data_IF_631678859542
#
_entry.id   IF_631678859542
#
_cell.length_a   1.000
_cell.length_b   1.000
_cell.length_c   1.000
_cell.angle_alpha   90.00
_cell.angle_beta   90.00
_cell.angle_gamma   90.00
#
_symmetry.space_group_name_H-M   'P 1'
#
loop_
_entity.id
_entity.type
_entity.pdbx_description
1 polymer ?
#
# COMPACT_ATOMS: atom_id res chain seq x y z
N UNK A 1 -7.87 -46.01 -14.33
CA UNK A 1 -6.90 -45.53 -12.93
C UNK A 1 -6.80 -44.11 -12.58
N UNK A 2 -7.80 -43.41 -12.35
CA UNK A 2 -7.77 -42.19 -12.37
C UNK A 2 -7.21 -41.79 -10.99
N UNK A 3 -6.16 -41.15 -10.56
CA UNK A 3 -5.64 -40.72 -9.22
C UNK A 3 -6.21 -39.82 -8.78
N UNK A 4 -7.30 -39.80 -7.95
CA UNK A 4 -8.11 -39.23 -6.86
C UNK A 4 -7.13 -38.38 -6.09
N UNK A 5 -6.05 -37.09 -6.21
CA UNK A 5 -5.71 -36.28 -5.14
C UNK A 5 -6.49 -35.98 -4.32
N UNK A 6 -6.75 -36.62 -3.54
CA UNK A 6 -7.13 -36.10 -2.08
C UNK A 6 -7.06 -34.69 -1.81
N UNK A 7 -7.71 -33.40 -2.25
CA UNK A 7 -7.60 -32.23 -1.37
C UNK A 7 -8.06 -32.39 -0.16
N UNK A 8 -7.20 -32.85 0.76
CA UNK A 8 -7.19 -32.31 2.03
C UNK A 8 -7.42 -31.12 2.21
N UNK A 9 -8.70 -30.57 2.21
CA UNK A 9 -9.49 -28.97 2.81
C UNK A 9 -8.44 -28.79 4.13
N UNK A 10 -7.42 -27.69 4.00
CA UNK A 10 -6.90 -27.38 4.96
C UNK A 10 -7.77 -26.33 6.03
N UNK A 11 -8.21 -27.31 6.68
CA UNK A 11 -9.15 -26.32 7.79
C UNK A 11 -8.30 -25.45 8.68
N UNK A 12 -7.52 -24.98 8.72
CA UNK A 12 -6.35 -24.20 9.39
C UNK A 12 -5.45 -23.67 8.78
N UNK A 13 -4.75 -22.62 9.39
CA UNK A 13 -3.90 -21.91 8.85
C UNK A 13 -2.69 -23.05 8.59
N UNK A 14 -1.41 -22.59 7.78
CA UNK A 14 -0.40 -23.85 7.45
C UNK A 14 0.29 -23.76 8.78
N UNK A 15 0.51 -24.99 9.33
CA UNK A 15 1.20 -25.50 10.95
C UNK A 15 2.49 -24.60 10.91
N UNK A 16 3.16 -24.88 9.82
CA UNK A 16 4.56 -24.17 9.50
C UNK A 16 4.51 -22.53 9.97
N UNK A 17 3.43 -22.04 9.45
CA UNK A 17 3.49 -20.43 9.32
C UNK A 17 2.74 -20.28 10.95
N UNK A 18 2.29 -20.98 11.75
CA UNK A 18 1.74 -20.48 12.90
C UNK A 18 3.27 -21.22 13.59
N UNK A 19 3.77 -22.05 13.91
CA UNK A 19 4.94 -22.33 14.54
C UNK A 19 6.03 -21.05 14.34
N UNK A 20 6.61 -20.56 13.18
CA UNK A 20 7.03 -19.99 12.75
C UNK A 20 6.59 -18.17 13.14
N UNK A 21 5.11 -17.59 13.61
CA UNK A 21 4.89 -16.95 14.43
C UNK A 21 5.25 -16.45 16.10
N UNK A 22 4.72 -18.11 16.06
CA UNK A 22 5.03 -18.02 17.65
C UNK A 22 6.41 -18.39 17.73
N UNK A 23 7.35 -19.00 17.29
CA UNK A 23 9.02 -18.50 17.22
C UNK A 23 9.14 -17.23 17.10
N UNK A 24 8.83 -16.24 16.36
CA UNK A 24 8.82 -14.86 16.26
C UNK A 24 8.65 -14.00 17.77
N UNK A 25 7.39 -14.35 18.06
CA UNK A 25 6.74 -12.88 19.19
C UNK A 25 6.48 -14.00 20.53
N UNK A 26 7.08 -15.12 20.67
CA UNK A 26 6.10 -15.91 21.74
C UNK A 26 4.88 -16.49 22.06
N UNK A 27 4.62 -17.39 22.74
CA UNK A 27 3.65 -17.63 22.83
C UNK A 27 2.26 -16.47 23.27
N UNK A 28 2.59 -15.45 23.88
CA UNK A 28 1.74 -14.62 24.87
C UNK A 28 1.23 -13.72 24.02
N UNK A 29 2.38 -13.25 22.63
CA UNK A 29 1.74 -12.41 22.13
C UNK A 29 1.13 -13.01 20.45
N UNK A 30 1.63 -14.09 20.29
CA UNK A 30 1.16 -15.09 19.27
C UNK A 30 -0.68 -15.03 19.44
N UNK A 31 -0.88 -15.64 20.43
CA UNK A 31 -2.33 -15.03 20.84
C UNK A 31 -2.78 -14.07 20.45
N UNK A 32 -2.44 -12.80 20.87
CA UNK A 32 -3.02 -11.70 20.10
C UNK A 32 -3.43 -11.33 18.83
N UNK A 33 -2.00 -11.65 18.10
CA UNK A 33 -2.18 -12.06 16.43
C UNK A 33 -2.47 -12.62 16.01
N UNK A 34 -3.00 -13.89 16.86
CA UNK A 34 -4.62 -14.64 16.07
C UNK A 34 -5.48 -13.62 15.41
N UNK A 35 -5.84 -12.62 16.61
CA UNK A 35 -6.93 -11.93 15.85
C UNK A 35 -7.24 -11.16 14.60
N UNK A 36 -6.01 -11.31 13.87
CA UNK A 36 -5.78 -10.64 12.20
C UNK A 36 -6.41 -11.41 11.48
N UNK A 37 -6.43 -12.80 11.94
CA UNK A 37 -6.81 -13.92 10.89
C UNK A 37 -8.46 -14.18 10.67
N UNK A 38 -8.52 -12.92 11.18
CA UNK A 38 -11.03 -13.42 11.33
C UNK A 38 -10.64 -12.58 9.62
N UNK A 39 -12.25 -12.70 9.29
CA UNK A 39 -13.07 -11.39 8.90
C UNK A 39 -13.01 -10.43 9.48
N UNK A 40 -12.56 -9.08 9.15
CA UNK A 40 -12.49 -7.81 9.19
C UNK A 40 -13.50 -7.16 9.01
N UNK A 41 -13.96 -6.45 10.20
CA UNK A 41 -15.08 -4.94 9.27
C UNK A 41 -14.59 -4.42 8.45
N UNK A 42 -15.65 -3.58 7.43
CA UNK A 42 -15.21 -3.17 6.51
C UNK A 42 -15.00 -1.60 6.73
N UNK A 43 -13.95 -0.98 6.58
CA UNK A 43 -13.56 0.35 6.78
C UNK A 43 -13.33 0.98 5.71
N UNK A 44 -13.86 2.49 5.49
CA UNK A 44 -13.69 3.05 4.49
C UNK A 44 -12.92 4.48 4.61
N UNK A 45 -12.40 5.26 3.93
CA UNK A 45 -12.00 6.73 4.10
C UNK A 45 -13.33 7.55 2.99
N UNK A 46 -13.41 8.80 3.60
CA UNK A 46 -14.33 10.15 2.85
C UNK A 46 -12.98 10.82 2.08
N UNK A 47 -13.30 10.61 0.65
CA UNK A 47 -12.75 11.15 -0.32
C UNK A 47 -12.55 13.00 -0.18
N UNK A 48 -11.55 13.54 0.08
CA UNK A 48 -11.95 15.37 0.50
C UNK A 48 -11.17 15.38 -0.75
N UNK A 49 -10.58 15.08 -2.07
CA UNK A 49 -10.79 15.17 -3.18
C UNK A 49 -12.57 15.70 -4.22
N UNK A 50 -13.72 14.90 -3.71
CA UNK A 50 -14.55 14.68 -4.57
C UNK A 50 -16.20 15.25 -3.33
N UNK A 51 -15.72 15.12 -2.08
CA UNK A 51 -16.71 15.03 -1.36
C UNK A 51 -16.39 15.76 0.06
N UNK A 52 -17.07 16.56 1.15
CA UNK A 52 -16.92 16.79 2.30
C UNK A 52 -17.35 16.14 3.43
N UNK A 53 -16.89 16.51 4.37
CA UNK A 53 -17.17 15.20 5.26
C UNK A 53 -18.56 15.10 5.73
N UNK A 54 -19.55 16.06 6.24
CA UNK A 54 -20.61 16.44 6.53
C UNK A 54 -21.56 15.66 5.43
N UNK A 55 -21.56 16.39 3.98
CA UNK A 55 -22.19 15.58 2.99
C UNK A 55 -22.56 14.13 3.27
N UNK A 56 -21.04 13.57 3.22
CA UNK A 56 -21.23 11.94 3.21
C UNK A 56 -21.72 11.53 4.24
N UNK A 57 -21.26 12.07 5.92
CA UNK A 57 -21.94 12.03 7.11
C UNK A 57 -23.70 11.72 7.06
N UNK A 58 -24.21 12.82 6.22
CA UNK A 58 -25.25 12.92 6.47
C UNK A 58 -26.13 11.79 5.22
N UNK A 59 -25.52 11.61 4.10
CA UNK A 59 -26.12 10.41 3.27
C UNK A 59 -26.26 9.08 4.18
N UNK A 60 -24.77 9.03 4.46
CA UNK A 60 -24.92 7.65 4.97
C UNK A 60 -25.93 7.16 5.98
N UNK A 61 -25.99 8.32 7.22
CA UNK A 61 -27.24 8.42 8.28
C UNK A 61 -28.60 8.02 7.73
N UNK A 62 -28.96 9.40 6.24
CA UNK A 62 -30.12 9.18 5.96
C UNK A 62 -30.56 7.33 5.65
N UNK A 63 -29.50 7.01 4.76
CA UNK A 63 -29.57 5.38 4.36
C UNK A 63 -29.78 4.36 5.32
N UNK A 64 -29.44 4.71 6.32
CA UNK A 64 -29.74 4.11 7.95
C UNK A 64 -28.02 3.46 8.26
N UNK A 65 -26.94 3.75 7.67
CA UNK A 65 -26.00 3.28 8.09
C UNK A 65 -25.46 3.84 9.53
N UNK A 66 -24.80 2.72 10.37
CA UNK A 66 -24.04 2.87 11.51
C UNK A 66 -22.75 2.88 11.38
N UNK A 67 -21.69 4.08 11.93
CA UNK A 67 -20.44 4.10 12.15
C UNK A 67 -19.52 4.58 12.61
N UNK A 68 -18.41 3.98 13.23
CA UNK A 68 -17.63 4.38 14.16
C UNK A 68 -16.14 5.78 13.48
N UNK A 69 -16.33 6.71 14.06
CA UNK A 69 -14.66 7.37 13.69
C UNK A 69 -13.69 6.87 13.78
N UNK A 70 -12.23 6.62 13.37
CA UNK A 70 -11.10 6.62 14.03
C UNK A 70 -10.80 7.57 14.50
N UNK A 71 -9.96 7.46 15.75
CA UNK A 71 -9.29 8.73 16.24
C UNK A 71 -8.28 9.74 15.53
N UNK A 72 -7.17 8.87 14.94
CA UNK A 72 -6.04 8.88 14.51
C UNK A 72 -6.26 9.50 12.96
N UNK A 73 -7.30 9.09 12.31
CA UNK A 73 -7.68 9.86 11.32
C UNK A 73 -9.24 10.27 11.10
N UNK A 74 -9.10 11.13 10.44
CA UNK A 74 -10.35 12.59 10.51
C UNK A 74 -11.43 12.32 9.43
N UNK A 75 -10.62 11.62 8.21
CA UNK A 75 -11.61 11.01 7.09
C UNK A 75 -11.87 9.58 7.25
N UNK A 76 -11.43 8.98 8.74
CA UNK A 76 -11.62 7.15 8.06
C UNK A 76 -12.77 6.72 9.65
N UNK A 77 -13.37 5.82 8.62
CA UNK A 77 -14.46 5.47 9.25
C UNK A 77 -14.47 3.76 9.29
N UNK A 78 -15.03 3.10 10.79
CA UNK A 78 -15.53 1.94 10.42
C UNK A 78 -17.18 1.28 10.53
N UNK A 79 -17.65 0.48 9.80
CA UNK A 79 -18.95 0.68 9.62
C UNK A 79 -19.03 -0.90 10.66
N UNK A 80 -20.68 -0.88 11.00
CA UNK A 80 -21.03 -1.23 12.47
C UNK A 80 -21.78 -2.28 11.98
N UNK A 81 -23.14 -1.90 11.18
CA UNK A 81 -24.39 -2.35 10.54
C UNK A 81 -24.69 -3.22 9.38
N UNK A 82 -23.62 -2.65 8.26
CA UNK A 82 -24.01 -3.10 7.34
C UNK A 82 -22.96 -3.41 6.52
N UNK A 83 -23.32 -4.29 5.65
CA UNK A 83 -22.21 -5.39 4.82
C UNK A 83 -21.50 -4.34 3.59
N UNK A 84 -20.01 -4.80 3.52
CA UNK A 84 -19.29 -3.97 2.41
C UNK A 84 -19.97 -4.10 1.05
N UNK A 85 -21.32 -4.80 0.65
CA UNK A 85 -22.00 -4.66 -0.82
C UNK A 85 -22.95 -3.62 -0.49
N UNK A 86 -23.64 -3.49 0.71
CA UNK A 86 -24.58 -2.28 1.07
C UNK A 86 -24.09 -0.97 0.84
N UNK A 87 -22.69 -0.89 1.48
CA UNK A 87 -21.49 0.63 0.97
C UNK A 87 -21.25 0.56 -0.41
N UNK A 88 -20.83 -0.17 -1.36
CA UNK A 88 -20.84 0.05 -2.79
C UNK A 88 -21.97 -0.21 -3.23
N UNK A 89 -23.14 -0.37 -3.60
CA UNK A 89 -24.38 0.00 -4.19
C UNK A 89 -25.25 1.54 -3.73
N UNK A 90 -24.45 2.20 -3.13
CA UNK A 90 -24.27 3.87 -2.75
C UNK A 90 -23.67 4.47 -4.24
N UNK A 91 -24.36 5.42 -4.60
CA UNK A 91 -23.68 6.01 -5.67
C UNK A 91 -22.89 7.38 -4.90
N UNK A 92 -22.78 7.58 -3.69
CA UNK A 92 -21.38 8.23 -3.04
C UNK A 92 -19.91 7.08 -3.27
N UNK A 93 -20.29 5.71 -3.06
CA UNK A 93 -19.00 4.95 -3.35
C UNK A 93 -18.97 4.98 -4.99
N UNK A 94 -19.89 4.80 -6.03
CA UNK A 94 -19.74 4.95 -7.24
C UNK A 94 -18.79 5.84 -7.67
N UNK A 95 -19.12 7.21 -7.56
CA UNK A 95 -18.98 8.60 -7.61
C UNK A 95 -17.80 8.81 -6.83
N UNK A 96 -16.99 7.90 -6.00
CA UNK A 96 -15.73 7.87 -5.78
C UNK A 96 -15.16 8.97 -4.50
N UNK A 97 -16.88 9.73 -3.89
CA UNK A 97 -17.24 10.16 -2.36
C UNK A 97 -16.14 9.58 -1.20
N UNK A 98 -16.26 8.01 -1.36
CA UNK A 98 -15.20 6.90 -0.59
C UNK A 98 -14.86 6.16 -1.34
N UNK A 99 -13.97 5.46 -0.20
CA UNK A 99 -13.29 4.86 -1.24
C UNK A 99 -13.22 3.49 0.02
N UNK A 100 -13.36 2.39 -0.13
CA UNK A 100 -13.04 0.86 0.98
C UNK A 100 -11.32 1.08 0.98
N UNK A 101 -10.66 0.60 2.10
CA UNK A 101 -9.44 0.84 2.57
C UNK A 101 -9.84 -0.13 3.51
N UNK A 102 -8.10 -0.71 4.43
CA UNK A 102 -8.36 -1.04 5.49
C UNK A 102 -7.53 -0.19 6.51
N UNK A 103 -7.68 0.35 7.53
CA UNK A 103 -7.09 0.87 8.40
C UNK A 103 -5.56 0.95 8.53
N UNK A 104 -4.95 -0.27 8.44
CA UNK A 104 -3.65 -0.16 8.16
C UNK A 104 -2.79 -0.11 6.42
N UNK A 105 -3.44 0.17 5.78
CA UNK A 105 -3.18 0.76 4.20
C UNK A 105 -3.47 2.15 4.34
N UNK A 106 -3.93 2.89 5.71
CA UNK A 106 -4.34 4.01 5.80
C UNK A 106 -2.49 4.78 6.29
N UNK A 107 -2.00 4.08 6.87
CA UNK A 107 -0.95 4.22 7.65
C UNK A 107 0.29 5.13 6.89
N UNK A 108 0.91 4.47 6.13
CA UNK A 108 1.89 4.46 5.48
C UNK A 108 1.75 6.11 4.85
N UNK A 109 0.69 6.72 4.02
CA UNK A 109 0.86 8.14 3.27
C UNK A 109 0.46 9.41 4.48
N UNK A 110 0.01 9.20 5.44
CA UNK A 110 -0.36 9.34 6.83
C UNK A 110 1.23 9.85 7.75
N UNK A 111 2.35 8.48 7.62
CA UNK A 111 3.35 8.41 8.25
C UNK A 111 4.16 9.34 7.16
N UNK A 112 4.02 9.67 5.46
CA UNK A 112 4.99 10.53 5.12
C UNK A 112 4.92 11.49 4.62
N UNK A 113 3.67 11.95 5.64
CA UNK A 113 4.17 14.05 6.12
C UNK A 113 4.34 14.79 5.15
N UNK A 114 3.19 14.13 3.92
CA UNK A 114 3.08 14.98 3.00
C UNK A 114 3.14 16.55 2.94
N UNK A 115 3.63 17.22 2.04
CA UNK A 115 3.14 18.74 1.70
C UNK A 115 2.50 19.07 0.50
N UNK A 116 1.95 20.10 -0.18
CA UNK A 116 1.47 20.61 -1.53
C UNK A 116 2.53 21.09 -2.13
N UNK A 117 2.51 20.36 -3.12
CA UNK A 117 3.63 21.32 -4.14
C UNK A 117 5.11 20.40 -3.94
N UNK A 118 5.03 19.05 -3.24
CA UNK A 118 5.62 18.35 -3.30
C UNK A 118 5.87 17.31 -4.59
N UNK A 119 6.66 16.75 -4.83
CA UNK A 119 7.42 15.73 -6.36
C UNK A 119 7.44 14.16 -5.33
N UNK A 120 6.04 13.54 -5.71
CA UNK A 120 6.25 11.82 -5.01
C UNK A 120 6.01 11.14 -5.79
N UNK A 121 6.59 9.74 -5.49
CA UNK A 121 6.22 8.48 -5.94
C UNK A 121 5.38 7.63 -4.93
N UNK A 122 4.47 6.87 -5.76
CA UNK A 122 4.11 5.82 -5.15
C UNK A 122 4.91 4.50 -5.73
N UNK A 123 5.42 3.75 -5.69
CA UNK A 123 6.29 3.08 -6.16
C UNK A 123 5.35 1.49 -6.78
N UNK A 124 4.89 1.26 -6.24
CA UNK A 124 3.99 -0.08 -6.07
C UNK A 124 2.02 0.39 -5.98
N UNK A 125 2.03 0.94 -6.30
CA UNK A 125 0.66 1.72 -6.60
C UNK A 125 -0.68 0.94 -6.61
N UNK A 126 -0.46 -0.08 -7.53
CA UNK A 126 -2.34 -0.60 -7.91
C UNK A 126 -2.12 -1.70 -6.48
N UNK A 127 -4.18 -1.14 -6.30
CA UNK A 127 -5.28 -0.86 -6.95
C UNK A 127 -5.05 0.62 -6.81
N UNK A 128 -4.27 1.60 -6.30
CA UNK A 128 -4.60 2.71 -5.98
C UNK A 128 -5.12 3.40 -4.38
N UNK A 129 -5.56 2.42 -3.46
CA UNK A 129 -6.02 2.78 -2.11
C UNK A 129 -5.19 3.80 -1.57
N UNK A 130 -3.72 3.67 -1.64
CA UNK A 130 -2.41 4.50 -0.92
C UNK A 130 -2.58 5.68 -1.92
N UNK A 131 -2.30 5.72 -3.39
CA UNK A 131 -1.88 6.57 -4.22
C UNK A 131 -3.40 7.64 -4.40
N UNK A 132 -4.83 7.29 -4.07
CA UNK A 132 -5.60 8.34 -3.80
C UNK A 132 -5.62 8.92 -2.81
N UNK A 133 -5.32 8.35 -1.79
CA UNK A 133 -4.85 9.00 -0.34
C UNK A 133 -3.85 10.21 -0.40
N UNK A 134 -2.76 9.82 -1.21
CA UNK A 134 -1.55 10.80 -0.89
C UNK A 134 -2.20 11.81 -2.21
N UNK A 135 -2.86 11.74 -3.03
CA UNK A 135 -3.42 12.85 -4.11
C UNK A 135 -4.33 13.59 -2.91
N UNK A 136 -5.45 13.17 -2.40
CA UNK A 136 -6.29 13.56 -1.41
C UNK A 136 -5.12 14.33 -0.11
N UNK A 137 -3.96 13.94 0.41
CA UNK A 137 -3.73 14.42 0.94
C UNK A 137 -2.25 15.79 0.65
N UNK A 138 -2.28 15.52 -0.40
CA UNK A 138 -1.30 16.76 -1.21
C UNK A 138 -2.49 17.79 -2.08
N UNK A 139 -3.82 17.82 -1.20
CA UNK A 139 -4.94 18.66 -1.54
C UNK A 139 -4.60 18.97 -3.63
N UNK A 140 -4.42 17.80 -4.21
CA UNK A 140 -4.18 17.71 -5.47
C UNK A 140 -3.07 18.69 -5.89
N UNK A 141 -2.23 19.35 -5.46
CA UNK A 141 -1.20 20.38 -5.35
C UNK A 141 0.55 19.44 -5.49
N UNK A 142 1.07 19.81 -6.59
CA UNK A 142 2.48 19.48 -6.44
C UNK A 142 2.27 18.30 -8.26
N UNK A 143 2.97 16.81 -8.11
CA UNK A 143 3.75 16.13 -8.87
C UNK A 143 3.65 14.36 -8.31
N UNK A 144 2.59 13.59 -8.36
CA UNK A 144 2.25 12.50 -7.94
C UNK A 144 2.56 11.65 -9.20
N UNK A 145 3.88 10.62 -9.03
CA UNK A 145 3.69 9.62 -9.68
C UNK A 145 3.56 7.82 -9.45
N UNK A 146 2.77 7.30 -10.13
CA UNK A 146 2.10 6.41 -9.72
C UNK A 146 2.41 5.05 -10.38
N UNK A 147 3.08 4.13 -10.07
CA UNK A 147 4.01 2.82 -10.74
C UNK A 147 3.17 1.66 -10.16
N UNK A 148 2.86 0.80 -11.19
CA UNK A 148 2.83 -0.36 -10.83
C UNK A 148 2.81 -1.51 -12.16
N UNK A 149 4.12 -2.61 -12.57
CA UNK A 149 4.46 -3.28 -12.97
C UNK A 149 3.29 -4.90 -13.69
N UNK A 150 1.92 -4.46 -12.35
CA UNK A 150 1.41 -6.16 -13.35
C UNK A 150 0.63 -5.24 -14.11
N UNK A 151 0.11 -5.69 -15.22
CA UNK A 151 -0.58 -4.85 -16.56
C UNK A 151 -2.17 -5.03 -15.76
N UNK A 152 -2.80 -6.25 -15.59
CA UNK A 152 -3.98 -6.17 -14.61
C UNK A 152 -4.24 -5.15 -13.71
N UNK A 153 -3.43 -5.24 -12.67
CA UNK A 153 -3.18 -4.26 -11.56
C UNK A 153 -3.15 -3.55 -11.83
N UNK A 154 -2.45 -2.63 -13.11
CA UNK A 154 -2.81 -1.00 -13.36
C UNK A 154 -3.70 -0.90 -13.77
N UNK A 155 -4.61 -1.61 -14.73
CA UNK A 155 -5.77 -1.29 -15.37
C UNK A 155 -6.62 -0.66 -14.27
N UNK A 156 -6.83 -1.43 -13.36
CA UNK A 156 -7.68 -0.89 -12.18
C UNK A 156 -6.96 0.25 -10.85
N UNK A 157 -5.87 0.24 -10.96
CA UNK A 157 -5.35 1.54 -10.70
C UNK A 157 -5.52 2.85 -11.37
N UNK A 158 -5.43 2.92 -12.55
CA UNK A 158 -6.03 3.81 -13.77
C UNK A 158 -7.56 4.23 -12.79
N UNK A 159 -8.22 3.41 -13.26
CA UNK A 159 -10.03 2.95 -13.34
C UNK A 159 -9.98 3.55 -11.83
N UNK A 160 -10.01 3.24 -10.82
CA UNK A 160 -9.72 3.98 -9.63
C UNK A 160 -9.29 5.36 -9.73
N UNK A 161 -8.28 6.00 -10.26
CA UNK A 161 -7.79 7.34 -9.94
C UNK A 161 -8.78 8.16 -11.03
N UNK A 162 -9.30 7.53 -11.63
CA UNK A 162 -10.38 8.56 -13.07
C UNK A 162 -11.57 8.37 -11.95
N UNK A 163 -12.49 7.39 -11.27
CA UNK A 163 -13.20 7.52 -10.75
C UNK A 163 -13.48 8.53 -9.29
N UNK A 164 -12.16 8.41 -8.38
CA UNK A 164 -11.70 9.20 -7.55
C UNK A 164 -11.37 10.55 -7.71
N UNK A 165 -11.27 10.90 -9.42
CA UNK A 165 -10.80 12.22 -9.21
C UNK A 165 -9.86 13.16 -9.34
N UNK A 166 -8.49 12.05 -9.38
CA UNK A 166 -6.90 12.28 -8.68
C UNK A 166 -6.82 12.81 -10.62
N UNK A 167 -6.89 11.79 -11.90
CA UNK A 167 -6.56 12.41 -13.10
C UNK A 167 -7.68 13.04 -13.24
N UNK A 168 -6.96 14.61 -13.16
CA UNK A 168 -7.71 15.72 -13.68
C UNK A 168 -7.99 15.23 -15.76
N UNK A 169 -9.36 15.50 -16.06
CA UNK A 169 -9.58 15.17 -17.50
C UNK A 169 -9.81 16.95 -17.92
N UNK A 170 -9.08 17.21 -18.80
CA UNK A 170 -9.36 18.45 -19.29
C UNK A 170 -11.16 18.35 -19.40
N UNK A 171 -12.15 19.00 -19.32
CA UNK A 171 -13.41 18.98 -19.84
C UNK A 171 -13.80 19.28 -21.37
N UNK A 172 -13.41 18.31 -21.95
CA UNK A 172 -13.77 18.43 -23.18
C UNK A 172 -14.25 17.38 -23.77
N UNK A 173 -15.45 17.25 -23.89
CA UNK A 173 -16.27 16.37 -25.08
C UNK A 173 -15.64 14.20 -24.81
N UNK A 174 -16.71 13.95 -24.62
CA UNK A 174 -16.88 12.38 -24.50
C UNK A 174 -18.03 12.66 -25.72
N UNK A 175 -16.60 12.39 -27.07
CA UNK A 175 -17.26 11.61 -28.13
C UNK A 175 -16.60 10.51 -27.99
N UNK A 176 -17.24 9.30 -28.49
CA UNK A 176 -17.31 7.93 -28.30
C UNK A 176 -15.82 7.60 -28.95
N UNK A 177 -15.20 6.80 -28.64
CA UNK A 177 -13.96 6.39 -29.17
C UNK A 177 -14.75 4.69 -29.46
N UNK A 178 -14.69 4.66 -30.63
CA UNK A 178 -15.38 3.37 -31.56
C UNK A 178 -13.89 2.23 -31.64
N UNK A 179 -14.15 0.75 -31.34
CA UNK A 179 -13.07 0.16 -31.22
C UNK A 179 -12.56 -0.31 -32.50
N UNK A 180 -12.68 -0.24 -33.36
CA UNK A 180 -12.17 -0.47 -34.93
C UNK A 180 -11.08 -0.14 -35.53
N UNK A 181 -10.01 1.11 -34.75
CA UNK A 181 -9.23 0.87 -35.72
C UNK A 181 -7.63 1.01 -35.02
N UNK A 182 -7.79 -0.64 -34.26
CA UNK A 182 -6.58 -1.45 -33.95
C UNK A 182 -6.03 -2.49 -35.03
N UNK A 183 -6.47 -3.05 -35.87
CA UNK A 183 -6.50 -4.18 -36.68
C UNK A 183 -5.46 -3.87 -37.58
N UNK A 184 -5.40 -2.47 -38.59
CA UNK A 184 -4.93 -2.75 -39.16
C UNK A 184 -3.61 -1.73 -39.05
N UNK A 185 -2.25 -2.41 -39.13
CA UNK A 185 -1.38 -2.22 -39.44
C UNK A 185 -0.23 -2.97 -38.60
N UNK A 186 0.43 -4.22 -39.23
CA UNK A 186 1.60 -4.61 -39.01
C UNK A 186 2.70 -4.47 -39.30
N UNK A 187 3.98 -4.47 -38.66
CA UNK A 187 4.94 -4.04 -39.56
C UNK A 187 5.70 -2.91 -38.89
N UNK A 188 6.20 -2.50 -37.97
CA UNK A 188 7.74 -2.28 -37.70
C UNK A 188 7.61 -2.26 -35.84
N UNK A 189 8.34 -2.00 -35.40
CA UNK A 189 9.19 -2.74 -33.98
C UNK A 189 8.35 -1.86 -32.76
N UNK A 190 7.54 -2.50 -32.10
CA UNK A 190 6.93 -2.40 -31.01
C UNK A 190 7.73 -1.56 -30.23
N UNK A 191 8.44 -1.06 -29.68
CA UNK A 191 8.85 0.29 -28.40
C UNK A 191 7.47 0.72 -27.73
N UNK A 192 6.45 -0.07 -27.35
CA UNK A 192 5.13 0.50 -27.05
C UNK A 192 5.84 1.72 -25.09
N UNK A 193 5.79 2.60 -25.71
CA UNK A 193 6.58 3.88 -24.85
C UNK A 193 4.80 4.62 -24.42
N UNK A 194 4.11 3.72 -23.66
CA UNK A 194 3.11 4.50 -23.19
C UNK A 194 3.60 6.24 -21.80
N UNK A 195 3.86 6.87 -22.38
CA UNK A 195 4.30 8.04 -21.78
C UNK A 195 3.04 8.89 -21.95
N UNK A 196 1.98 8.04 -21.45
CA UNK A 196 0.67 8.94 -21.53
C UNK A 196 0.69 10.04 -20.32
N UNK A 197 1.28 11.44 -20.77
CA UNK A 197 1.17 12.32 -19.93
C UNK A 197 0.17 13.32 -19.88
N UNK A 198 -0.40 13.44 -19.15
CA UNK A 198 -2.45 14.11 -18.75
C UNK A 198 -1.64 15.12 -18.19
N UNK A 199 -2.28 16.56 -18.37
CA UNK A 199 -1.83 17.80 -18.20
C UNK A 199 -3.01 18.72 -18.30
N UNK A 200 -3.55 19.60 -17.59
CA UNK A 200 -3.14 20.50 -16.05
C UNK A 200 -4.21 20.86 -15.69
N UNK A 201 -4.71 20.70 -14.08
CA UNK A 201 -4.72 22.17 -13.49
C UNK A 201 -3.42 22.72 -13.06
N UNK A 202 -3.04 24.54 -13.03
CA UNK A 202 -1.58 24.61 -13.43
C UNK A 202 -0.49 24.59 -12.25
N UNK A 203 -0.97 23.79 -11.31
CA UNK A 203 -0.58 22.99 -10.19
C UNK A 203 -0.51 21.52 -9.75
N UNK A 204 -1.24 20.88 -10.64
CA UNK A 204 -1.60 18.88 -10.28
C UNK A 204 -0.87 18.36 -11.43
N UNK A 205 -0.02 17.56 -11.03
CA UNK A 205 0.44 16.83 -12.27
C UNK A 205 0.38 15.46 -11.72
N UNK A 206 -0.57 14.75 -12.45
CA UNK A 206 -0.21 13.10 -12.04
C UNK A 206 0.09 12.46 -12.93
N UNK A 207 1.07 11.37 -12.85
CA UNK A 207 1.28 10.45 -14.08
C UNK A 207 1.23 8.75 -13.48
N UNK A 208 0.92 7.87 -14.46
CA UNK A 208 0.48 7.00 -14.79
C UNK A 208 1.74 6.11 -15.22
N UNK A 209 2.43 4.78 -14.23
CA UNK A 209 3.50 4.18 -15.02
C UNK A 209 3.32 3.12 -15.21
N UNK A 210 3.81 2.07 -16.14
CA UNK A 210 3.87 0.29 -15.79
C UNK A 210 4.53 0.21 -16.19
N UNK A 211 5.81 0.15 -15.33
CA UNK A 211 7.29 0.00 -15.53
C UNK A 211 7.65 -1.16 -14.14
N UNK A 212 8.74 -2.02 -14.56
CA UNK A 212 9.19 -2.67 -13.36
C UNK A 212 9.97 -1.10 -12.50
N UNK A 213 9.53 -1.43 -11.44
CA UNK A 213 9.66 -0.49 -10.13
C UNK A 213 11.35 -0.47 -10.05
N UNK A 214 12.40 -1.21 -10.07
CA UNK A 214 13.92 -1.50 -10.84
C UNK A 214 14.43 -0.44 -12.02
N UNK A 215 13.69 -0.31 -12.98
CA UNK A 215 14.01 0.42 -13.69
C UNK A 215 13.48 1.91 -14.16
N UNK A 216 12.19 2.20 -13.51
CA UNK A 216 11.44 3.42 -13.44
C UNK A 216 12.34 4.51 -13.04
N UNK A 217 13.06 4.37 -11.99
CA UNK A 217 13.82 5.49 -11.04
C UNK A 217 14.85 5.45 -11.91
N UNK A 218 15.50 5.34 -12.82
CA UNK A 218 16.95 5.35 -13.97
C UNK A 218 16.38 7.07 -14.81
N UNK A 219 15.02 7.18 -14.50
CA UNK A 219 14.45 8.17 -15.38
C UNK A 219 14.09 9.30 -14.16
N UNK A 220 14.40 9.18 -13.06
CA UNK A 220 13.79 10.10 -12.26
C UNK A 220 15.41 10.13 -10.70
N UNK A 221 16.31 10.23 -11.40
CA UNK A 221 17.29 10.34 -10.40
C UNK A 221 17.53 11.43 -9.58
N UNK A 222 16.95 11.25 -8.52
CA UNK A 222 16.50 12.15 -7.30
C UNK A 222 15.89 13.07 -7.51
N UNK A 223 15.15 13.10 -7.86
CA UNK A 223 13.78 13.64 -8.19
C UNK A 223 12.88 13.84 -7.46
N UNK A 224 12.18 12.70 -6.78
CA UNK A 224 11.27 12.89 -5.43
C UNK A 224 12.05 13.82 -4.06
N UNK A 225 11.04 14.25 -3.80
CA UNK A 225 11.09 15.25 -2.59
C UNK A 225 10.41 13.72 -1.44
N UNK A 226 9.23 12.71 -1.88
CA UNK A 226 8.97 11.96 -1.35
C UNK A 226 8.60 10.51 -2.10
N UNK A 227 8.82 9.99 -1.17
CA UNK A 227 8.96 8.11 -1.90
C UNK A 227 7.93 7.08 -1.29
N UNK A 228 6.95 6.63 -1.37
CA UNK A 228 6.18 5.50 -0.82
C UNK A 228 6.55 4.44 -1.54
N UNK A 229 7.07 3.40 -0.95
CA UNK A 229 6.75 1.79 -1.12
C UNK A 229 6.30 0.73 -0.19
N UNK A 230 5.43 0.70 -0.55
CA UNK A 230 4.22 -0.02 -0.04
C UNK A 230 4.77 -1.72 -0.84
N UNK A 231 5.20 -2.40 -0.60
CA UNK A 231 5.93 -3.04 -1.00
C UNK A 231 5.30 -4.68 -1.27
N UNK A 232 5.55 -5.15 -2.50
CA UNK A 232 4.95 -6.62 -2.21
C UNK A 232 5.72 -7.55 -1.61
N UNK A 233 4.70 -8.20 -0.89
CA UNK A 233 4.65 -8.77 0.49
C UNK A 233 3.92 -10.48 0.38
N UNK A 234 4.90 -11.28 1.15
CA UNK A 234 4.02 -12.51 1.59
C UNK A 234 2.69 -12.05 1.98
N UNK A 235 2.27 -11.12 2.33
CA UNK A 235 0.82 -10.77 2.84
C UNK A 235 0.33 -11.24 4.24
N UNK A 236 1.02 -11.90 4.88
CA UNK A 236 0.90 -12.90 6.30
C UNK A 236 -0.49 -12.31 6.96
N UNK A 237 -0.51 -10.84 7.04
CA UNK A 237 -1.67 -10.42 8.49
C UNK A 237 -2.67 -10.50 7.43
N UNK A 238 -2.63 -10.45 6.24
CA UNK A 238 -4.51 -10.38 5.87
C UNK A 238 -4.85 -12.00 5.62
N UNK A 239 -3.93 -13.01 5.82
CA UNK A 239 -4.69 -14.55 6.01
C UNK A 239 -6.00 -14.23 7.00
N UNK A 240 -7.14 -14.97 6.20
CA UNK A 240 -8.35 -15.59 7.23
C UNK A 240 -8.07 -16.82 6.96
N UNK A 241 -8.06 -17.58 8.23
CA UNK A 241 -8.76 -18.59 8.83
C UNK A 241 -9.68 -19.06 8.11
N UNK A 242 -10.26 -20.08 7.29
CA UNK A 242 -11.40 -20.97 6.53
C UNK A 242 -11.07 -20.47 5.51
N UNK A 243 -10.55 -19.37 4.82
CA UNK A 243 -10.53 -18.91 3.57
C UNK A 243 -8.94 -19.50 2.81
N UNK A 244 -8.78 -20.24 2.15
CA UNK A 244 -7.66 -20.95 1.87
C UNK A 244 -7.22 -20.11 0.67
N UNK A 245 -8.20 -19.05 -0.22
CA UNK A 245 -7.39 -18.34 -1.42
C UNK A 245 -6.30 -17.05 -0.55
N UNK A 246 -6.54 -16.91 0.47
CA UNK A 246 -5.59 -15.98 1.08
C UNK A 246 -3.93 -16.57 1.86
N UNK A 247 -3.84 -17.93 2.19
CA UNK A 247 -2.82 -18.33 2.58
C UNK A 247 -2.11 -19.59 1.94
N UNK A 248 -2.86 -19.85 0.94
CA UNK A 248 -2.61 -21.39 0.47
C UNK A 248 -1.43 -21.56 -0.42
N UNK A 249 -1.29 -20.74 -0.90
CA UNK A 249 0.33 -19.99 -1.75
C UNK A 249 1.31 -19.39 -0.78
N UNK A 250 1.19 -19.90 0.59
CA UNK A 250 2.18 -19.27 1.64
C UNK A 250 3.09 -20.63 1.53
N UNK A 251 4.08 -20.67 1.29
CA UNK A 251 5.31 -21.27 1.68
C UNK A 251 6.61 -20.21 1.95
N UNK A 252 7.69 -20.89 2.90
CA UNK A 252 8.89 -19.56 3.26
C UNK A 252 9.99 -19.24 1.90
N UNK A 253 9.64 -20.02 0.72
CA UNK A 253 10.24 -19.67 -0.08
C UNK A 253 9.64 -18.46 -0.83
N UNK A 254 8.20 -18.24 -0.50
CA UNK A 254 7.47 -17.04 -1.35
C UNK A 254 7.89 -15.73 -0.74
N UNK A 255 8.82 -16.01 0.90
CA UNK A 255 9.21 -15.01 1.83
C UNK A 255 10.51 -14.65 1.04
N UNK A 256 11.49 -15.73 0.82
CA UNK A 256 12.54 -15.64 0.18
C UNK A 256 12.40 -14.75 -0.97
N UNK A 257 11.18 -14.86 -2.05
CA UNK A 257 11.41 -14.42 -3.10
C UNK A 257 11.12 -12.90 -3.18
N UNK A 258 10.02 -12.28 -2.15
CA UNK A 258 9.67 -11.18 -1.73
C UNK A 258 10.33 -10.30 -0.80
N UNK A 259 11.30 -10.73 -0.47
CA UNK A 259 12.60 -10.20 0.18
C UNK A 259 13.47 -10.10 -0.64
N UNK A 260 13.57 -11.19 -1.62
CA UNK A 260 14.67 -10.64 -2.67
C UNK A 260 14.19 -9.74 -3.79
N UNK A 261 12.46 -9.05 -4.32
CA UNK A 261 12.15 -8.14 -4.80
C UNK A 261 12.38 -7.00 -4.21
N UNK A 262 11.64 -6.99 -2.97
CA UNK A 262 11.95 -5.56 -1.55
C UNK A 262 12.74 -5.02 -1.91
N UNK A 263 14.28 -5.84 -1.41
CA UNK A 263 15.60 -5.11 -1.69
C UNK A 263 15.64 -4.24 -2.96
N UNK A 264 15.70 -4.92 -3.84
CA UNK A 264 15.89 -4.15 -5.72
C UNK A 264 14.96 -3.01 -5.79
N UNK A 265 13.37 -3.31 -5.34
CA UNK A 265 12.69 -2.39 -5.46
C UNK A 265 13.35 -0.63 -3.90
N UNK A 266 13.70 -1.30 -2.95
CA UNK A 266 14.08 -0.36 -2.05
C UNK A 266 15.45 0.06 -2.64
N UNK A 267 16.35 -0.43 -3.06
CA UNK A 267 17.19 0.30 -3.48
C UNK A 267 17.13 1.03 -4.70
N UNK A 268 15.86 0.77 -5.50
CA UNK A 268 15.56 1.20 -6.67
C UNK A 268 14.97 3.07 -6.34
N UNK A 269 14.34 2.88 -5.15
CA UNK A 269 13.33 4.42 -4.33
C UNK A 269 14.53 5.46 -3.85
N UNK A 270 15.08 4.80 -3.15
CA UNK A 270 16.59 5.25 -2.74
C UNK A 270 17.04 5.95 -4.05
N UNK A 271 17.27 5.51 -5.02
CA UNK A 271 18.16 6.62 -5.88
C UNK A 271 17.44 7.19 -6.83
N UNK A 272 16.28 7.05 -6.55
CA UNK A 272 15.34 8.26 -7.12
C UNK A 272 15.15 9.30 -5.91
N UNK A 273 15.38 9.28 -4.83
CA UNK A 273 14.83 10.03 -3.77
C UNK A 273 16.12 10.96 -3.46
N UNK A 274 15.89 12.24 -3.50
CA UNK A 274 16.90 13.71 -3.10
C UNK A 274 17.22 13.38 -2.04
N UNK A 275 18.44 13.85 -2.06
CA UNK A 275 18.83 14.74 -0.37
C UNK A 275 18.34 15.12 0.21
N UNK A 276 17.85 14.89 1.43
CA UNK A 276 16.69 15.79 2.29
C UNK A 276 15.74 14.71 2.11
N UNK A 277 14.99 14.11 0.95
CA UNK A 277 13.76 13.48 0.82
C UNK A 277 13.52 11.99 1.78
N UNK A 278 12.08 12.09 2.27
CA UNK A 278 11.58 11.03 2.99
C UNK A 278 11.12 9.90 1.80
N UNK A 279 11.97 8.77 2.50
CA UNK A 279 11.24 7.10 2.00
C UNK A 279 10.27 6.44 3.15
N UNK A 280 9.15 6.49 2.89
CA UNK A 280 8.44 5.38 3.45
C UNK A 280 8.62 4.03 2.85
N UNK A 281 8.40 3.02 3.57
CA UNK A 281 8.80 1.41 3.22
C UNK A 281 7.95 0.65 4.32
N UNK A 282 7.10 0.28 3.70
CA UNK A 282 5.85 -0.70 4.42
C UNK A 282 5.54 -2.26 3.75
N UNK A 283 5.25 -2.82 4.89
CA UNK A 283 4.52 -4.25 4.21
C UNK A 283 3.93 -4.56 5.26
N UNK A 284 2.53 -5.45 4.60
CA UNK A 284 1.85 -6.23 5.55
C UNK A 284 1.64 -7.81 5.98
N UNK A 285 2.71 -7.97 6.04
CA UNK A 285 3.46 -9.28 6.55
C UNK A 285 4.30 -8.96 7.90
N UNK A 286 4.49 -10.42 8.46
CA UNK A 286 4.78 -10.69 10.21
C UNK A 286 6.89 -11.03 9.66
N UNK A 287 6.92 -11.45 8.59
CA UNK A 287 8.40 -12.04 8.47
C UNK A 287 9.02 -11.63 8.60
N UNK A 288 10.02 -11.27 9.41
CA UNK A 288 11.39 -10.50 9.13
C UNK A 288 12.19 -10.44 8.39
N UNK A 289 12.53 -10.88 7.56
CA UNK A 289 13.02 -11.05 6.12
C UNK A 289 12.48 -9.98 4.98
N UNK A 290 11.14 -9.67 5.45
CA UNK A 290 10.85 -8.76 4.29
C UNK A 290 10.26 -7.49 5.16
N UNK A 291 11.38 -7.50 6.64
CA UNK A 291 10.96 -5.96 7.49
C UNK A 291 12.05 -5.80 7.90
N UNK A 292 12.98 -6.01 9.21
CA UNK A 292 13.55 -5.24 9.91
C UNK A 292 14.56 -6.14 9.62
N UNK A 293 15.17 -7.20 8.78
CA UNK A 293 16.17 -7.53 8.55
C UNK A 293 16.35 -6.86 6.94
N UNK A 294 15.36 -6.13 6.36
CA UNK A 294 15.78 -5.68 4.85
C UNK A 294 16.03 -4.61 5.51
N UNK A 295 15.42 -3.86 6.00
CA UNK A 295 16.09 -2.68 6.36
C UNK A 295 17.29 -2.60 7.20
N UNK A 296 17.65 -3.52 8.00
CA UNK A 296 18.74 -3.47 8.25
C UNK A 296 20.10 -3.96 7.24
N UNK A 297 19.73 -4.82 6.96
CA UNK A 297 20.70 -4.92 5.36
C UNK A 297 20.74 -3.73 4.75
N UNK A 298 19.76 -3.34 4.16
CA UNK A 298 20.04 -1.77 3.77
C UNK A 298 20.63 -0.40 4.19
N UNK A 299 20.56 -0.33 5.28
CA UNK A 299 21.44 0.44 5.90
C UNK A 299 22.77 0.40 5.81
N UNK A 300 23.44 -1.32 6.54
CA UNK A 300 24.53 -1.63 6.37
C UNK A 300 24.97 -1.58 5.08
N UNK A 301 24.44 -0.89 4.45
CA UNK A 301 25.53 -0.53 2.54
C UNK A 301 25.12 0.84 2.26
N UNK A 302 23.96 1.62 3.10
CA UNK A 302 23.69 2.62 2.72
C UNK A 302 23.99 3.57 3.80
N UNK A 303 25.19 4.92 3.40
CA UNK A 303 25.39 5.36 4.51
C UNK A 303 24.60 6.56 4.86
N UNK A 304 24.39 7.15 3.91
CA UNK A 304 23.20 8.24 3.33
C UNK A 304 21.48 7.76 4.01
N UNK A 305 21.27 6.53 4.78
CA UNK A 305 20.65 6.50 5.35
C UNK A 305 20.16 6.74 6.73
N UNK A 306 19.02 7.34 6.89
CA UNK A 306 18.33 8.07 8.41
C UNK A 306 17.08 7.17 8.79
N UNK A 307 16.79 6.78 9.94
CA UNK A 307 15.75 6.16 10.26
C UNK A 307 15.45 7.47 11.02
N UNK A 308 13.92 8.15 10.89
CA UNK A 308 13.00 8.84 11.59
C UNK A 308 12.31 8.27 12.68
N UNK A 309 12.14 8.88 13.28
CA UNK A 309 10.65 8.85 14.84
C UNK A 309 9.53 8.81 13.54
N UNK A 310 8.73 7.93 13.95
CA UNK A 310 7.21 7.93 13.36
C UNK A 310 6.21 8.34 14.27
N UNK A 311 5.65 9.64 14.25
CA UNK A 311 4.70 10.66 15.61
C UNK A 311 4.08 9.13 15.51
N UNK A 312 3.48 8.84 16.70
CA UNK A 312 2.50 7.85 17.05
C UNK A 312 1.37 8.34 16.73
N UNK A 313 0.69 7.79 15.37
CA UNK A 313 -0.79 7.65 15.59
C UNK A 313 -0.92 6.43 16.80
N UNK A 314 -1.79 6.74 17.76
CA UNK A 314 -2.33 5.90 19.17
C UNK A 314 -2.88 4.51 18.76
N UNK A 315 -1.16 3.61 18.23
CA UNK A 315 -1.40 2.57 18.09
C UNK A 315 -0.87 1.72 19.48
N UNK A 316 -1.32 0.59 19.45
CA UNK A 316 -0.50 -0.53 20.09
C UNK A 316 0.62 -1.42 19.23
N UNK A 317 1.77 -1.36 19.69
CA UNK A 317 2.77 -1.75 18.74
C UNK A 317 2.93 -3.10 19.24
N UNK A 318 3.38 -4.16 18.20
CA UNK A 318 4.47 -5.62 18.91
C UNK A 318 5.87 -4.96 18.63
N UNK A 319 6.24 -5.77 19.55
CA UNK A 319 7.96 -5.42 19.49
C UNK A 319 8.50 -5.35 18.08
N UNK A 320 9.80 -4.73 17.91
CA UNK A 320 10.59 -5.01 16.51
C UNK A 320 11.66 -6.37 17.57
N UNK A 321 11.66 -7.15 16.49
CA UNK A 321 12.77 -8.34 16.93
C UNK A 321 13.85 -7.52 16.92
N UNK A 322 14.53 -8.45 17.68
CA UNK A 322 15.81 -7.98 18.33
C UNK A 322 17.29 -9.28 17.34
N UNK A 323 16.87 -10.07 16.69
CA UNK A 323 17.41 -10.84 15.68
C UNK A 323 16.63 -12.02 15.34
N UNK A 324 16.55 -12.51 14.08
CA UNK A 324 16.06 -13.62 13.47
C UNK A 324 17.13 -14.24 13.08
N UNK A 325 17.07 -15.38 12.85
CA UNK A 325 18.26 -16.70 12.41
C UNK A 325 19.24 -15.72 12.42
N UNK A 326 20.16 -16.11 13.74
CA UNK A 326 21.52 -15.56 13.76
C UNK A 326 21.69 -14.38 13.40
N UNK A 327 20.74 -13.60 12.64
CA UNK A 327 21.04 -11.74 12.09
C UNK A 327 20.61 -11.27 13.43
N UNK A 328 21.49 -10.18 13.73
CA UNK A 328 21.38 -9.01 14.41
C UNK A 328 20.33 -8.27 13.77
N UNK A 329 19.29 -7.20 14.32
CA UNK A 329 18.38 -6.16 13.64
C UNK A 329 19.35 -4.77 14.17
N UNK A 330 19.59 -4.03 13.52
CA UNK A 330 20.32 -2.73 13.37
C UNK A 330 18.86 -1.80 15.06
N UNK A 331 20.22 -1.18 15.70
CA UNK A 331 19.96 -0.86 16.52
C UNK A 331 18.40 0.27 16.35
N UNK A 332 19.20 0.94 15.54
CA UNK A 332 17.97 2.54 15.03
C UNK A 332 16.68 1.74 14.38
N UNK A 333 16.61 0.60 14.15
CA UNK A 333 15.44 -0.30 13.56
C UNK A 333 14.58 -0.67 14.33
N UNK A 334 15.28 -1.05 15.39
CA UNK A 334 14.63 -1.34 16.44
C UNK A 334 13.68 -0.97 17.43
N UNK A 335 14.53 0.83 17.46
CA UNK A 335 13.60 1.72 18.16
C UNK A 335 12.87 2.40 17.40
N UNK A 336 13.10 2.89 15.81
CA UNK A 336 12.38 3.61 14.90
C UNK A 336 11.44 2.82 14.54
N UNK A 337 11.35 2.14 13.84
CA UNK A 337 10.50 0.91 13.00
C UNK A 337 9.29 0.64 13.82
N UNK A 338 8.27 0.72 13.07
CA UNK A 338 7.00 0.28 13.77
C UNK A 338 6.44 -1.15 13.32
N UNK A 339 5.59 -1.87 14.29
CA UNK A 339 4.93 -2.68 14.05
C UNK A 339 3.67 -2.86 14.43
N UNK A 340 2.73 -2.30 13.78
CA UNK A 340 1.11 -2.14 14.33
C UNK A 340 0.60 -3.28 14.72
N UNK A 341 0.24 -3.52 16.02
CA UNK A 341 -0.40 -4.49 16.76
C UNK A 341 -1.80 -4.69 15.83
N UNK A 342 -2.05 -6.48 15.78
CA UNK A 342 -3.35 -6.45 15.08
C UNK A 342 -4.50 -6.27 15.57
N UNK A 343 -5.51 -5.63 15.48
CA UNK A 343 -7.06 -6.39 16.76
C UNK A 343 -8.12 -6.72 15.66
N UNK A 344 -9.38 -6.59 15.75
CA UNK A 344 -10.51 -7.39 15.25
C UNK A 344 -10.31 -6.07 13.64
N UNK A 345 -10.17 -4.95 14.22
CA UNK A 345 -10.07 -3.78 12.94
C UNK A 345 -9.24 -3.59 12.34
N UNK A 346 -7.59 -3.62 12.45
CA UNK A 346 -6.59 -3.42 11.79
C UNK A 346 -5.50 -4.72 11.80
N UNK A 347 -5.15 -4.55 10.53
CA UNK A 347 -4.06 -5.73 10.09
C UNK A 347 -2.52 -5.76 11.01
N UNK A 348 -1.88 -6.43 11.22
CA UNK A 348 -0.87 -6.67 11.56
C UNK A 348 0.19 -5.91 10.38
N UNK A 349 0.74 -4.94 10.50
CA UNK A 349 1.71 -3.68 9.17
C UNK A 349 3.03 -3.41 9.95
N UNK A 350 3.71 -3.19 9.37
CA UNK A 350 5.13 -2.66 9.16
C UNK A 350 5.31 -1.53 8.43
N UNK A 351 5.88 -0.64 9.03
CA UNK A 351 5.92 0.85 8.67
C UNK A 351 7.40 1.60 8.90
N UNK A 352 8.14 1.87 8.27
CA UNK A 352 9.11 2.94 8.68
C UNK A 352 9.55 3.55 7.94
N UNK A 353 10.36 5.18 8.26
CA UNK A 353 10.46 6.15 8.12
C UNK A 353 11.94 6.49 7.98
N UNK A 354 12.60 6.70 6.96
CA UNK A 354 13.46 7.35 6.23
C UNK A 354 13.80 8.14 5.37
N UNK A 355 15.03 9.13 5.61
CA UNK A 355 15.73 10.35 5.39
C UNK A 355 17.04 10.24 4.85
N UNK A 356 17.03 10.33 3.10
CA UNK A 356 18.12 10.69 2.70
C UNK A 356 19.16 11.61 3.34
N UNK A 357 20.13 11.76 3.82
CA UNK A 357 21.08 12.52 4.03
C UNK A 357 21.82 12.90 3.11
N UNK A 358 22.05 14.77 3.05
CA UNK A 358 22.97 15.18 2.34
C UNK A 358 24.06 14.60 2.37
N UNK A 359 25.19 13.99 1.33
CA UNK A 359 26.43 13.56 1.90
C UNK A 359 27.01 14.79 1.42
N UNK A 360 27.90 15.11 2.39
CA UNK A 360 29.17 16.09 2.34
C UNK A 360 30.43 15.93 0.93
#
# INVERSE_FOLDING_TARGET
>A
MGKNKNKKQLQGLPEKFLKRLTNMFGVSLFNQIKITFIKRPTTFRINTIKANQTEVIEILKQNGFKFERISWYKEAFILKNKSKRDLTDLDIYKEGKIYIQSLASMVPPLVLDLKSGEKVLDLTAAPGSKTSQIAALMNKQGELVANDNNKIRFFKLKHNMEVLGVLCYPEKNFGKIETEDLLKNKKDSLTVSTKNEFVQNNDWKFILRMEHGAVLTREYPEYFDKILLDAPCSAEARFIEGEPKTYGYWKEQKIKEMAYKQRQLLLSAWKALKPGGILVYSTCTFSPEENELQITRFMDRIEDCEIMDIDLLDFKCLPILKNWNEKEINKEVIKKSLRIMPTKEIEGFFVVKMRKKFLE
#
